data_IF_979747527311
#
_entry.id   IF_979747527311
#
_cell.length_a   1.000
_cell.length_b   1.000
_cell.length_c   1.000
_cell.angle_alpha   90.00
_cell.angle_beta   90.00
_cell.angle_gamma   90.00
#
_symmetry.space_group_name_H-M   'P 1'
#
loop_
_entity.id
_entity.type
_entity.pdbx_description
1 polymer ?
#
# COMPACT_ATOMS: atom_id res chain seq x y z
N UNK A 1 4.11 -15.70 -9.57
CA UNK A 1 4.15 -15.38 -8.17
C UNK A 1 2.50 -15.86 -6.82
N UNK A 2 2.20 -16.93 -6.69
CA UNK A 2 0.93 -17.39 -6.22
C UNK A 2 0.86 -16.82 -4.54
N UNK A 3 2.01 -16.66 -3.97
CA UNK A 3 2.20 -16.14 -2.87
C UNK A 3 2.01 -14.77 -2.73
N UNK A 4 1.66 -13.81 -3.84
CA UNK A 4 1.45 -12.47 -3.67
C UNK A 4 0.02 -12.59 -4.18
N UNK A 5 -0.49 -13.27 -4.17
CA UNK A 5 -1.72 -13.42 -4.69
C UNK A 5 -2.90 -13.85 -3.75
N UNK A 6 -3.55 -13.51 -2.97
CA UNK A 6 -4.11 -13.42 -1.86
C UNK A 6 -5.95 -13.61 -1.62
N UNK A 7 -6.41 -14.05 -1.45
CA UNK A 7 -8.16 -13.94 -1.23
C UNK A 7 -8.47 -14.47 0.13
N UNK A 8 -9.40 -13.77 0.43
CA UNK A 8 -9.97 -14.14 2.21
C UNK A 8 -11.54 -14.17 1.73
N UNK A 9 -11.97 -15.51 2.25
CA UNK A 9 -12.94 -15.89 2.43
C UNK A 9 -14.16 -15.86 4.02
N UNK A 10 -15.10 -15.82 3.25
CA UNK A 10 -15.98 -15.57 4.75
C UNK A 10 -17.14 -16.38 4.73
N UNK A 11 -17.44 -17.50 5.03
CA UNK A 11 -18.55 -18.37 5.12
C UNK A 11 -19.03 -18.80 3.62
N UNK A 12 -18.22 -19.19 2.69
CA UNK A 12 -17.54 -19.92 1.39
C UNK A 12 -17.81 -18.93 0.53
N UNK A 13 -17.68 -17.53 1.15
CA UNK A 13 -17.88 -16.32 0.38
C UNK A 13 -16.86 -15.71 -0.12
N UNK A 14 -16.03 -14.98 -1.35
CA UNK A 14 -14.64 -14.59 -1.32
C UNK A 14 -15.27 -12.70 -0.81
N UNK A 15 -14.60 -12.43 0.43
CA UNK A 15 -14.46 -11.15 0.86
C UNK A 15 -13.55 -10.27 0.08
N UNK A 16 -12.24 -10.72 0.17
CA UNK A 16 -11.43 -9.63 -0.63
C UNK A 16 -10.29 -9.98 -1.03
N UNK A 17 -9.37 -9.56 -1.90
CA UNK A 17 -8.00 -9.88 -2.07
C UNK A 17 -7.16 -8.63 -2.12
N UNK A 18 -6.15 -9.67 -2.15
CA UNK A 18 -4.14 -8.58 -2.01
C UNK A 18 -3.79 -9.08 -2.82
N UNK A 19 -3.37 -8.27 -3.71
CA UNK A 19 -1.72 -8.58 -4.55
C UNK A 19 -0.44 -8.02 -4.61
N UNK A 20 0.30 -8.53 -5.01
CA UNK A 20 1.80 -8.13 -4.75
C UNK A 20 2.37 -8.34 -5.70
N UNK A 21 3.54 -8.00 -6.05
CA UNK A 21 4.78 -8.46 -7.06
C UNK A 21 6.50 -8.28 -6.10
N UNK A 22 7.55 -9.41 -6.82
CA UNK A 22 8.37 -8.61 -5.39
C UNK A 22 9.62 -8.19 -6.54
N UNK A 23 9.63 -6.73 -6.43
CA UNK A 23 10.66 -6.03 -7.40
C UNK A 23 12.03 -5.42 -6.50
N UNK A 24 12.51 -4.85 -7.04
CA UNK A 24 13.66 -4.19 -6.40
C UNK A 24 13.47 -2.47 -6.85
N UNK A 25 13.99 -2.41 -5.20
CA UNK A 25 13.37 -0.71 -5.19
C UNK A 25 14.88 -0.36 -3.96
N UNK A 26 15.08 1.03 -4.93
CA UNK A 26 16.13 1.94 -4.31
C UNK A 26 15.32 3.04 -3.55
N UNK A 27 15.33 2.70 -2.17
CA UNK A 27 15.41 4.05 -1.34
C UNK A 27 16.25 5.84 -1.69
N UNK A 28 16.47 5.40 -2.48
CA UNK A 28 17.26 6.66 -2.74
C UNK A 28 16.77 7.52 -3.98
N UNK A 29 15.81 6.93 -4.48
CA UNK A 29 15.15 6.94 -5.94
C UNK A 29 13.70 6.36 -5.70
N UNK A 30 13.01 7.61 -4.90
CA UNK A 30 11.37 6.92 -4.70
C UNK A 30 9.99 7.00 -5.76
N UNK A 31 10.72 7.83 -6.86
CA UNK A 31 10.18 8.47 -7.55
C UNK A 31 9.36 7.35 -8.61
N UNK A 32 7.81 7.03 -9.02
CA UNK A 32 7.35 5.87 -9.87
C UNK A 32 6.07 6.20 -9.98
N UNK A 33 5.75 5.67 -11.28
CA UNK A 33 4.35 5.25 -11.23
C UNK A 33 3.58 4.04 -10.76
N UNK A 34 2.02 3.98 -10.46
CA UNK A 34 1.55 2.74 -10.13
C UNK A 34 1.71 1.60 -11.30
N UNK A 35 2.02 2.64 -12.77
CA UNK A 35 1.41 2.08 -13.79
C UNK A 35 3.13 1.53 -14.12
N UNK A 36 3.79 2.23 -14.05
CA UNK A 36 5.45 1.80 -14.07
C UNK A 36 6.14 0.36 -12.97
N UNK A 37 5.44 0.68 -11.57
CA UNK A 37 6.46 -0.14 -10.61
C UNK A 37 5.04 -1.27 -11.11
N UNK A 38 3.97 -1.82 -11.37
CA UNK A 38 3.38 -2.91 -11.35
C UNK A 38 3.19 -3.23 -13.29
N UNK A 39 3.64 -2.95 -14.05
CA UNK A 39 3.41 -3.25 -15.50
C UNK A 39 1.81 -2.73 -16.00
N UNK A 40 1.06 -1.96 -15.36
CA UNK A 40 -0.05 -1.35 -16.09
C UNK A 40 -0.96 -2.40 -15.17
N UNK A 41 -0.74 -2.81 -13.86
CA UNK A 41 -1.10 -4.22 -12.93
C UNK A 41 -1.18 -5.77 -13.57
N UNK A 42 -0.24 -5.65 -14.82
CA UNK A 42 -0.36 -6.97 -15.56
C UNK A 42 0.98 -7.70 -14.02
N UNK A 43 1.74 -7.14 -13.87
CA UNK A 43 2.65 -7.80 -12.93
C UNK A 43 3.92 -8.54 -13.57
N UNK A 44 4.27 -8.37 -14.91
CA UNK A 44 4.77 -9.47 -15.79
C UNK A 44 6.28 -8.97 -15.37
N UNK A 45 6.47 -7.83 -14.86
CA UNK A 45 8.04 -7.57 -14.25
C UNK A 45 8.15 -7.78 -13.14
N UNK A 46 7.30 -8.78 -12.33
CA UNK A 46 8.05 -9.80 -10.94
C UNK A 46 9.22 -9.82 -11.45
N UNK A 47 10.04 -9.61 -10.18
CA UNK A 47 11.62 -10.47 -10.03
C UNK A 47 11.84 -11.43 -9.01
N UNK A 48 11.52 -12.44 -8.91
CA UNK A 48 11.68 -13.11 -7.51
C UNK A 48 12.96 -12.74 -6.85
N UNK A 49 14.25 -12.34 -7.24
CA UNK A 49 15.45 -11.90 -6.80
C UNK A 49 15.60 -10.31 -6.41
N UNK A 50 14.48 -9.79 -6.11
CA UNK A 50 14.07 -8.50 -5.90
C UNK A 50 14.01 -8.36 -4.42
N UNK A 51 14.07 -7.15 -3.93
CA UNK A 51 14.56 -6.87 -2.45
C UNK A 51 13.28 -6.60 -1.37
N UNK A 52 11.95 -6.28 -2.41
CA UNK A 52 11.11 -5.55 -1.47
C UNK A 52 9.84 -6.19 -1.96
N UNK A 53 8.83 -6.67 -1.68
CA UNK A 53 7.38 -7.13 -1.91
C UNK A 53 6.37 -5.96 -1.72
N UNK A 54 6.31 -5.97 -3.19
CA UNK A 54 5.45 -3.84 -3.60
C UNK A 54 4.06 -4.68 -3.69
N UNK A 55 2.98 -3.90 -2.97
CA UNK A 55 1.88 -4.06 -2.66
C UNK A 55 1.20 -3.74 -4.28
N UNK A 56 0.59 -4.01 -4.84
CA UNK A 56 -0.49 -3.43 -6.41
C UNK A 56 -1.63 -2.76 -5.64
N UNK A 57 -2.67 -3.51 -5.07
CA UNK A 57 -3.69 -3.61 -5.34
C UNK A 57 -4.31 -4.33 -3.60
N UNK A 58 -5.42 -4.12 -2.55
CA UNK A 58 -6.00 -4.29 -1.78
C UNK A 58 -7.38 -4.31 -1.79
N UNK A 59 -8.24 -4.99 -1.69
CA UNK A 59 -9.93 -4.82 -1.57
C UNK A 59 -10.56 -5.75 -1.00
N UNK A 60 -11.69 -5.07 -0.54
CA UNK A 60 -12.71 -5.50 0.59
C UNK A 60 -14.11 -5.49 0.15
N UNK A 61 -14.96 -6.13 -0.29
CA UNK A 61 -16.14 -6.17 -0.28
C UNK A 61 -17.18 -5.09 1.07
N UNK A 62 -18.01 -4.59 0.31
CA UNK A 62 -18.28 -3.67 1.16
C UNK A 62 -19.21 -4.02 2.72
N UNK A 63 -19.55 -5.06 2.37
CA UNK A 63 -20.48 -6.14 3.28
C UNK A 63 -19.40 -6.43 4.11
N UNK A 64 -18.54 -6.88 3.81
CA UNK A 64 -17.62 -7.36 4.73
C UNK A 64 -16.37 -6.57 5.37
N UNK A 65 -16.45 -4.95 5.60
CA UNK A 65 -15.33 -4.11 6.06
C UNK A 65 -15.43 -4.04 7.20
N UNK A 66 -14.66 -3.76 7.81
CA UNK A 66 -14.71 -3.24 9.55
C UNK A 66 -14.65 -4.83 10.50
N UNK A 67 -14.43 -5.50 9.72
CA UNK A 67 -14.11 -6.72 10.55
C UNK A 67 -12.61 -7.52 10.19
N UNK A 68 -11.82 -6.58 9.85
CA UNK A 68 -10.16 -6.32 10.54
C UNK A 68 -9.34 -7.51 9.18
N UNK A 69 -10.41 -7.71 8.06
CA UNK A 69 -10.06 -8.59 6.78
C UNK A 69 -8.81 -7.87 6.41
N UNK A 70 -8.84 -6.95 5.74
CA UNK A 70 -7.95 -5.91 4.97
C UNK A 70 -6.61 -5.98 6.19
N UNK A 71 -6.28 -6.12 7.44
CA UNK A 71 -4.94 -6.04 8.25
C UNK A 71 -5.00 -7.64 8.36
N UNK A 72 -5.97 -8.16 8.17
CA UNK A 72 -5.90 -10.09 8.13
C UNK A 72 -4.84 -10.17 7.21
N UNK A 73 -5.07 -9.80 5.66
CA UNK A 73 -4.38 -10.00 4.24
C UNK A 73 -2.92 -9.40 4.44
N UNK A 74 -2.73 -8.11 5.13
CA UNK A 74 -1.70 -7.19 5.21
C UNK A 74 -0.45 -8.03 5.91
N UNK A 75 -1.18 -8.52 6.90
CA UNK A 75 0.24 -9.33 8.23
C UNK A 75 0.64 -10.80 7.58
N UNK A 76 -0.63 -10.95 6.51
CA UNK A 76 0.08 -12.45 5.90
C UNK A 76 0.95 -12.18 4.54
N UNK A 77 0.82 -10.92 3.80
CA UNK A 77 1.92 -10.13 3.82
C UNK A 77 3.02 -10.23 4.21
N UNK A 78 3.07 -9.64 5.32
CA UNK A 78 4.33 -9.63 6.22
C UNK A 78 5.17 -10.60 6.56
N UNK A 79 4.36 -12.29 6.31
CA UNK A 79 5.14 -13.33 6.34
C UNK A 79 5.58 -13.20 5.27
N UNK A 80 5.01 -12.99 4.16
CA UNK A 80 5.74 -14.02 2.62
C UNK A 80 6.92 -12.96 2.93
N UNK A 81 7.09 -11.34 3.37
CA UNK A 81 8.32 -10.60 3.01
C UNK A 81 9.37 -11.36 4.64
N UNK A 82 8.76 -12.05 5.55
CA UNK A 82 10.15 -12.78 6.52
C UNK A 82 10.62 -14.13 5.70
N UNK A 83 9.30 -14.58 5.25
CA UNK A 83 9.64 -16.04 5.05
C UNK A 83 10.92 -15.98 3.53
N UNK A 84 10.35 -14.84 2.56
CA UNK A 84 11.44 -14.87 1.32
C UNK A 84 12.93 -14.16 1.60
N UNK A 85 12.54 -13.64 3.04
CA UNK A 85 13.92 -13.00 3.48
C UNK A 85 14.35 -11.62 2.50
N UNK A 86 13.19 -10.56 2.35
CA UNK A 86 12.95 -9.64 1.41
C UNK A 86 13.28 -8.44 3.05
N UNK A 87 13.64 -7.30 2.00
CA UNK A 87 13.88 -6.16 3.16
C UNK A 87 12.49 -5.33 3.82
N UNK A 88 11.46 -5.50 2.72
CA UNK A 88 10.52 -4.61 3.21
C UNK A 88 9.50 -5.11 2.66
N UNK A 89 8.16 -4.63 3.05
CA UNK A 89 6.81 -4.14 2.16
C UNK A 89 6.81 -3.15 2.13
N UNK A 90 6.11 -2.47 0.79
CA UNK A 90 6.10 -1.43 0.09
C UNK A 90 5.08 -0.86 -0.83
N UNK A 91 4.29 0.32 -0.70
CA UNK A 91 3.58 0.25 -1.42
C UNK A 91 2.79 1.41 -1.07
N UNK A 92 2.09 2.30 -2.35
CA UNK A 92 2.01 3.50 -2.65
C UNK A 92 0.53 3.87 -2.07
N UNK A 93 0.06 4.63 -1.04
CA UNK A 93 -0.96 4.78 -0.10
C UNK A 93 -2.13 5.79 -0.87
N UNK A 94 -2.84 5.60 -1.58
CA UNK A 94 -4.05 6.91 -1.45
C UNK A 94 -3.84 7.57 -0.82
N UNK A 95 -4.56 9.43 -0.67
CA UNK A 95 -5.16 9.97 0.05
C UNK A 95 -6.53 10.27 -0.05
N UNK A 96 -7.39 9.88 -0.18
CA UNK A 96 -8.57 10.05 -0.71
C UNK A 96 -9.50 11.42 -0.14
N UNK A 97 -9.36 11.47 0.96
CA UNK A 97 -9.21 13.07 1.18
C UNK A 97 -8.62 14.36 1.35
N UNK A 98 -7.81 14.22 0.51
CA UNK A 98 -6.86 15.06 0.28
C UNK A 98 -7.40 15.91 -0.24
N UNK A 99 -8.09 15.93 -1.30
CA UNK A 99 -8.93 16.87 -2.21
C UNK A 99 -9.63 18.09 -1.19
N UNK A 100 -9.86 17.38 -0.48
CA UNK A 100 -10.88 18.47 0.23
C UNK A 100 -9.73 19.72 1.12
N UNK A 101 -8.92 19.45 1.34
CA UNK A 101 -7.89 19.71 1.71
C UNK A 101 -6.61 20.69 1.28
N UNK A 102 -6.86 20.12 0.02
CA UNK A 102 -5.87 20.86 -1.19
C UNK A 102 -5.54 22.44 -1.36
N UNK A 103 -6.62 22.93 -0.87
CA UNK A 103 -6.42 24.65 -1.26
C UNK A 103 -5.97 25.34 0.12
N UNK A 104 -5.58 24.84 1.18
CA UNK A 104 -4.95 24.90 2.42
C UNK A 104 -3.68 24.20 3.05
N UNK A 105 -3.71 22.86 2.46
CA UNK A 105 -2.51 22.42 2.89
C UNK A 105 -2.09 21.39 1.73
N UNK A 106 -0.50 21.15 1.95
CA UNK A 106 -0.12 20.12 1.04
C UNK A 106 0.32 18.95 1.26
N UNK A 107 0.37 17.85 0.22
CA UNK A 107 0.43 17.20 1.01
C UNK A 107 1.28 16.55 2.09
N UNK A 108 2.51 16.91 2.22
CA UNK A 108 3.14 16.46 3.31
C UNK A 108 2.31 17.35 4.72
N UNK A 109 1.89 18.58 4.31
CA UNK A 109 1.02 18.79 5.77
C UNK A 109 -0.15 17.86 6.52
N UNK A 110 -0.94 17.61 5.30
CA UNK A 110 -1.62 16.41 4.93
C UNK A 110 -1.84 15.02 5.83
N UNK A 111 -0.56 15.14 5.37
CA UNK A 111 0.24 13.48 5.54
C UNK A 111 0.02 13.22 7.11
N UNK A 112 1.30 14.30 7.33
CA UNK A 112 1.51 14.99 9.44
C UNK A 112 0.28 15.00 10.12
N UNK A 113 -0.83 16.03 10.09
CA UNK A 113 -2.16 15.61 10.70
C UNK A 113 -2.64 14.33 10.75
N UNK A 114 -2.79 13.15 9.40
CA UNK A 114 -3.44 12.19 9.65
C UNK A 114 -2.57 11.02 10.52
N UNK A 115 -1.19 11.32 10.42
CA UNK A 115 -0.32 10.33 11.51
C UNK A 115 -0.56 11.20 13.00
N UNK A 116 -0.48 12.44 13.40
CA UNK A 116 -0.77 12.94 14.31
C UNK A 116 -2.23 12.52 15.05
N UNK A 117 -3.34 12.07 14.08
CA UNK A 117 -4.67 11.86 14.30
C UNK A 117 -5.52 12.94 14.55
N UNK A 118 -4.76 14.56 14.11
CA UNK A 118 -5.81 15.30 14.04
C UNK A 118 -7.10 15.17 12.55
N UNK A 119 -6.55 14.37 11.87
CA UNK A 119 -7.70 14.16 10.59
C UNK A 119 -7.44 12.48 10.80
N UNK A 120 -8.35 12.16 9.59
CA UNK A 120 -8.52 10.52 9.33
C UNK A 120 -8.57 10.34 7.87
N UNK A 121 -8.12 9.80 7.17
CA UNK A 121 -8.03 9.30 6.02
C UNK A 121 -7.91 7.85 5.67
N UNK A 122 -9.06 7.32 4.68
CA UNK A 122 -9.69 6.06 5.01
C UNK A 122 -8.27 5.12 4.08
N UNK A 123 -7.70 5.48 3.38
CA UNK A 123 -6.62 4.88 3.21
C UNK A 123 -4.97 4.62 4.08
N UNK A 124 -4.75 6.27 4.51
CA UNK A 124 -3.77 6.27 5.41
C UNK A 124 -3.90 5.74 6.51
N UNK A 125 -4.87 6.28 7.51
CA UNK A 125 -5.18 5.95 8.79
C UNK A 125 -5.11 4.16 8.76
N UNK A 126 -5.83 3.55 7.83
CA UNK A 126 -6.04 1.50 7.82
C UNK A 126 -4.59 1.73 7.70
N UNK A 127 -3.48 2.13 6.95
CA UNK A 127 -2.40 1.85 6.86
C UNK A 127 -1.40 1.56 7.84
N UNK A 128 -1.37 2.93 8.63
CA UNK A 128 -0.96 3.22 9.83
C UNK A 128 -1.20 2.12 10.85
N UNK A 129 -2.55 2.02 11.29
CA UNK A 129 -3.50 0.66 11.89
C UNK A 129 -2.79 -0.65 11.54
N UNK A 130 -2.02 -0.65 10.21
CA UNK A 130 -1.34 -2.37 9.68
C UNK A 130 0.06 -1.99 10.24
N UNK A 131 0.20 -0.78 10.92
CA UNK A 131 2.18 -0.49 11.07
C UNK A 131 2.66 -0.52 9.88
N UNK A 132 2.33 -0.24 9.06
CA UNK A 132 3.22 0.66 7.85
C UNK A 132 3.40 2.41 8.19
N UNK A 133 4.53 2.87 7.37
CA UNK A 133 4.91 4.22 8.10
C UNK A 133 5.50 4.70 6.96
N UNK A 134 4.94 6.41 7.01
CA UNK A 134 5.56 6.95 5.48
C UNK A 134 6.96 7.14 5.48
N UNK A 135 7.15 6.96 3.82
CA UNK A 135 8.70 6.78 3.74
C UNK A 135 9.12 8.43 2.67
N UNK A 136 8.16 8.62 2.03
CA UNK A 136 7.68 10.13 1.26
C UNK A 136 6.51 9.89 0.67
N UNK A 137 6.13 11.16 -0.44
CA UNK A 137 5.44 11.41 -1.33
C UNK A 137 5.45 11.10 -2.55
N UNK A 138 4.58 10.49 -3.44
CA UNK A 138 5.09 10.47 -4.82
C UNK A 138 3.82 11.68 -5.70
N UNK A 139 4.44 12.08 -6.27
CA UNK A 139 3.45 12.97 -7.02
C UNK A 139 3.29 12.22 -8.46
N UNK A 140 1.82 12.32 -8.75
CA UNK A 140 1.75 11.73 -10.46
C UNK A 140 1.66 10.52 -10.09
N UNK A 141 1.65 9.58 -9.07
CA UNK A 141 1.21 8.45 -8.91
C UNK A 141 0.48 7.86 -9.55
N UNK A 142 -0.49 8.18 -9.36
CA UNK A 142 -1.70 7.21 -10.46
C UNK A 142 -2.73 8.69 -10.25
N UNK A 143 -3.62 8.28 -11.55
CA UNK A 143 -4.34 9.20 -11.61
C UNK A 143 -5.87 9.35 -11.01
N UNK A 144 -5.96 9.94 -10.10
CA UNK A 144 -6.92 9.67 -8.81
C UNK A 144 -7.71 11.48 -8.33
N UNK A 145 -8.70 12.02 -8.78
CA UNK A 145 -8.76 13.25 -8.44
C UNK A 145 -8.61 13.11 -6.66
N UNK A 146 -9.70 12.28 -6.82
CA UNK A 146 -9.87 12.44 -5.00
C UNK A 146 -8.01 12.27 -3.94
N UNK A 147 -7.20 12.15 -4.54
CA UNK A 147 -5.91 11.97 -4.02
C UNK A 147 -5.37 13.33 -4.37
N UNK A 148 -5.78 13.96 -5.13
CA UNK A 148 -5.08 15.19 -6.04
C UNK A 148 -3.70 14.12 -6.96
N UNK A 149 -3.82 12.87 -7.32
CA UNK A 149 -2.86 12.50 -8.11
C UNK A 149 -1.63 12.12 -7.30
N UNK A 150 -1.43 12.53 -5.65
CA UNK A 150 -0.42 11.47 -5.24
C UNK A 150 -0.40 10.30 -3.94
N UNK A 151 0.33 10.22 -3.83
CA UNK A 151 0.46 8.91 -2.82
C UNK A 151 1.31 9.34 -1.90
N UNK A 152 1.11 8.74 -0.83
CA UNK A 152 1.95 8.34 0.48
C UNK A 152 2.60 7.19 0.22
N UNK A 153 4.22 6.95 0.13
CA UNK A 153 4.75 5.55 -0.29
C UNK A 153 4.79 5.10 1.68
N UNK A 154 4.35 3.98 1.74
CA UNK A 154 4.12 3.87 2.71
C UNK A 154 5.02 2.43 3.28
N UNK A 155 5.50 1.86 4.31
CA UNK A 155 6.59 0.93 4.41
C UNK A 155 6.15 0.09 5.33
N UNK A 156 6.59 -1.41 5.06
CA UNK A 156 6.29 -2.15 6.92
C UNK A 156 8.32 -2.75 6.39
N UNK A 157 9.17 -2.71 7.38
CA UNK A 157 10.86 -2.95 7.28
C UNK A 157 10.42 -4.56 7.96
N UNK A 158 11.14 -5.67 7.25
CA UNK A 158 11.48 -7.10 7.86
C UNK A 158 11.87 -6.65 8.97
N UNK A 159 11.30 -6.97 10.35
CA UNK A 159 11.88 -6.81 11.42
C UNK A 159 14.01 -7.72 11.65
N UNK A 160 13.63 -8.30 11.21
CA UNK A 160 14.63 -9.53 10.56
C UNK A 160 15.99 -9.40 9.44
N UNK A 161 16.22 -7.96 8.85
CA UNK A 161 16.83 -7.99 8.11
C UNK A 161 17.59 -6.26 8.52
#
# INVERSE_FOLDING_TARGET
>A
FPEGALCIEVDGELAGSLTGLITDFDPSDKNHTWEEITDHGYIRNHNPRGNTLYIVDISVRPRYRKLGLGKLMMHAMYHVVIEKGLERLLGGGRMPGYHKAANHMTPEQYLASTIKGDLKDPVITFLLRCGRVPVGIVENYLEDEESCNYAALMEWKNPFK
#
